data_IF_493322314507
#
_entry.id   IF_493322314507
#
_cell.length_a   1.000
_cell.length_b   1.000
_cell.length_c   1.000
_cell.angle_alpha   90.00
_cell.angle_beta   90.00
_cell.angle_gamma   90.00
#
_symmetry.space_group_name_H-M   'P 1'
#
loop_
_entity.id
_entity.type
_entity.pdbx_description
1 polymer ?
#
# COMPACT_ATOMS: atom_id res chain seq x y z
N UNK A 1 -30.55 -5.99 6.73
CA UNK A 1 -29.91 -4.71 8.02
C UNK A 1 -28.44 -4.57 7.41
N UNK A 2 -27.80 -5.41 6.74
CA UNK A 2 -26.04 -4.66 6.60
C UNK A 2 -26.33 -4.05 5.22
N UNK A 3 -27.41 -3.76 4.43
CA UNK A 3 -27.08 -3.05 3.15
C UNK A 3 -27.79 -1.66 3.08
N UNK A 4 -28.52 -1.33 4.32
CA UNK A 4 -29.19 -0.03 4.33
C UNK A 4 -28.09 0.97 5.58
N UNK A 5 -27.25 0.24 6.10
CA UNK A 5 -25.80 1.08 7.09
C UNK A 5 -24.77 0.92 5.65
N UNK A 6 -24.65 0.53 4.44
CA UNK A 6 -23.75 0.74 3.59
C UNK A 6 -24.37 1.81 3.19
N UNK A 7 -25.69 1.97 2.61
CA UNK A 7 -26.46 2.67 1.87
C UNK A 7 -26.27 4.29 2.74
N UNK A 8 -26.19 3.99 4.13
CA UNK A 8 -26.50 5.72 4.71
C UNK A 8 -24.91 6.24 4.71
N UNK A 9 -23.69 5.09 5.21
CA UNK A 9 -22.40 5.45 5.02
C UNK A 9 -21.66 5.69 3.33
N UNK A 10 -22.38 5.28 2.67
CA UNK A 10 -22.14 6.05 0.86
C UNK A 10 -23.07 7.35 1.20
N UNK A 11 -23.79 7.18 1.77
CA UNK A 11 -24.84 8.93 0.87
C UNK A 11 -24.27 9.75 2.28
N UNK A 12 -23.37 9.23 3.12
CA UNK A 12 -22.90 10.23 4.17
C UNK A 12 -21.95 11.48 3.51
N UNK A 13 -21.66 12.69 3.71
CA UNK A 13 -20.90 13.99 3.53
C UNK A 13 -19.60 13.93 3.69
N UNK A 14 -19.33 13.02 4.62
CA UNK A 14 -17.90 12.41 4.94
C UNK A 14 -17.46 11.27 4.07
N UNK A 15 -18.21 10.28 3.41
CA UNK A 15 -17.71 9.36 2.83
C UNK A 15 -16.46 9.85 1.99
N UNK A 16 -16.20 10.73 1.40
CA UNK A 16 -15.49 11.06 0.58
C UNK A 16 -13.92 11.03 1.29
N UNK A 17 -14.27 11.39 2.54
CA UNK A 17 -12.46 11.67 3.50
C UNK A 17 -12.58 10.62 3.92
N UNK A 18 -13.48 9.59 4.47
CA UNK A 18 -13.32 7.81 4.98
C UNK A 18 -12.74 7.31 3.59
N UNK A 19 -13.09 7.12 2.52
CA UNK A 19 -12.86 6.45 1.56
C UNK A 19 -10.74 6.94 1.14
N UNK A 20 -10.38 8.11 1.12
CA UNK A 20 -9.37 8.58 1.15
C UNK A 20 -8.23 8.48 2.48
N UNK A 21 -9.19 8.42 3.26
CA UNK A 21 -8.22 7.78 5.01
C UNK A 21 -8.15 6.04 4.24
N UNK A 22 -9.50 5.57 4.31
CA UNK A 22 -8.56 4.65 3.96
C UNK A 22 -7.95 3.89 3.18
N UNK A 23 -8.06 4.56 1.81
CA UNK A 23 -6.71 4.46 0.63
C UNK A 23 -5.73 5.03 0.90
N UNK A 24 -5.09 5.47 1.96
CA UNK A 24 -3.92 6.37 2.52
C UNK A 24 -3.58 4.92 3.76
N UNK A 25 -4.28 4.34 4.17
CA UNK A 25 -3.60 3.58 5.31
C UNK A 25 -3.92 2.29 4.52
N UNK A 26 -4.19 1.39 3.40
CA UNK A 26 -3.92 0.65 2.30
C UNK A 26 -2.86 0.25 1.70
N UNK A 27 -2.38 2.05 0.95
CA UNK A 27 -1.25 1.98 0.36
C UNK A 27 0.04 1.47 1.32
N UNK A 28 -0.05 1.48 2.61
CA UNK A 28 1.06 1.40 3.61
C UNK A 28 1.89 -0.21 3.21
N UNK A 29 2.88 -0.10 2.31
CA UNK A 29 3.08 -1.32 2.18
C UNK A 29 2.82 -2.17 0.90
N UNK A 30 1.63 -1.63 0.27
CA UNK A 30 0.87 -2.20 -0.77
C UNK A 30 2.11 -2.73 -2.09
N UNK A 31 1.47 -3.76 -2.81
CA UNK A 31 2.74 -3.58 -4.20
C UNK A 31 1.93 -2.58 -5.27
N UNK A 32 2.51 -2.39 -5.82
CA UNK A 32 2.95 -1.59 -7.20
C UNK A 32 1.73 -1.07 -7.69
N UNK A 33 1.18 -2.58 -8.29
CA UNK A 33 -0.59 -2.99 -8.34
C UNK A 33 -1.63 -2.80 -8.00
N UNK A 34 -1.12 -3.09 -6.35
CA UNK A 34 -2.77 -2.31 -5.60
C UNK A 34 -2.68 -1.06 -5.28
N UNK A 35 -1.55 -0.44 -4.93
CA UNK A 35 -1.34 0.89 -4.77
C UNK A 35 -2.06 1.73 -6.73
N UNK A 36 -1.50 1.31 -7.25
CA UNK A 36 -2.16 2.08 -8.51
C UNK A 36 -3.91 1.77 -8.68
N UNK A 37 -4.57 0.34 -8.59
CA UNK A 37 -5.82 0.33 -8.01
C UNK A 37 -6.52 1.28 -7.42
N UNK A 38 -6.01 1.68 -6.22
CA UNK A 38 -6.17 2.27 -4.95
C UNK A 38 -6.18 3.76 -5.50
N UNK A 39 -5.23 3.96 -6.25
CA UNK A 39 -5.23 5.50 -6.86
C UNK A 39 -6.74 5.59 -8.21
N UNK A 40 -7.00 4.74 -8.31
CA UNK A 40 -8.30 4.64 -9.44
C UNK A 40 -9.14 4.67 -8.66
N UNK A 41 -9.34 3.99 -7.94
CA UNK A 41 -10.62 4.47 -6.76
C UNK A 41 -10.91 6.13 -6.08
N UNK A 42 -9.08 6.49 -5.59
CA UNK A 42 -9.22 7.47 -5.28
C UNK A 42 -9.62 8.70 -6.36
N UNK A 43 -9.36 8.14 -7.72
CA UNK A 43 -10.05 9.83 -8.79
C UNK A 43 -11.11 9.20 -8.88
N UNK A 44 -11.94 7.97 -9.06
CA UNK A 44 -13.63 7.98 -9.25
C UNK A 44 -14.25 8.72 -7.82
N UNK A 45 -13.37 8.55 -6.31
CA UNK A 45 -14.05 9.36 -5.32
C UNK A 45 -14.13 10.82 -5.06
N UNK A 46 -12.66 11.63 -5.97
CA UNK A 46 -13.17 12.96 -6.17
C UNK A 46 -13.39 13.44 -7.12
N UNK A 47 -14.54 12.42 -8.15
CA UNK A 47 -15.22 12.93 -9.07
C UNK A 47 -16.83 13.06 -7.84
N UNK A 48 -16.93 11.99 -7.06
CA UNK A 48 -18.43 12.11 -5.93
C UNK A 48 -18.29 13.61 -5.17
N UNK A 49 -16.99 13.86 -4.51
CA UNK A 49 -16.75 15.57 -4.13
C UNK A 49 -17.59 16.20 -4.47
N UNK A 50 -17.14 16.20 -5.81
CA UNK A 50 -17.94 17.78 -6.75
C UNK A 50 -19.42 17.60 -6.55
N UNK A 51 -19.76 16.21 -6.63
CA UNK A 51 -20.91 16.07 -6.58
C UNK A 51 -22.85 16.04 -5.50
N UNK A 52 -21.37 16.07 -4.33
CA UNK A 52 -22.16 16.15 -2.70
C UNK A 52 -22.66 16.97 -2.14
N UNK A 53 -23.56 17.49 -2.41
CA UNK A 53 -24.67 18.61 -1.90
C UNK A 53 -25.16 18.55 -0.09
N UNK A 54 -24.28 18.68 0.41
CA UNK A 54 -24.38 18.76 1.72
C UNK A 54 -25.89 18.81 2.40
N UNK A 55 -26.74 17.82 2.20
CA UNK A 55 -27.87 18.02 2.79
C UNK A 55 -28.25 17.29 4.03
N UNK A 56 -27.39 16.34 4.37
CA UNK A 56 -27.74 15.54 5.66
C UNK A 56 -26.67 15.50 7.15
N UNK A 57 -25.76 16.15 6.51
CA UNK A 57 -25.06 16.13 7.89
C UNK A 57 -26.20 16.80 9.52
N UNK A 58 -25.51 16.08 10.65
CA UNK A 58 -26.54 16.29 11.60
C UNK A 58 -27.60 15.93 11.86
N UNK A 59 -27.94 14.83 10.81
CA UNK A 59 -29.62 14.43 10.32
C UNK A 59 -29.09 13.26 11.73
N UNK A 60 -28.12 12.30 11.90
CA UNK A 60 -28.13 11.13 12.42
C UNK A 60 -26.32 10.90 13.47
N UNK A 61 -26.54 11.90 14.87
CA UNK A 61 -25.45 12.49 15.45
C UNK A 61 -24.89 11.06 15.78
N UNK A 62 -24.92 9.80 16.02
CA UNK A 62 -24.36 8.41 15.90
C UNK A 62 -23.44 8.23 14.52
N UNK A 63 -24.09 8.26 13.52
CA UNK A 63 -23.39 7.77 12.14
C UNK A 63 -22.36 9.21 12.40
N UNK A 64 -22.11 10.85 12.17
CA UNK A 64 -21.53 11.29 12.35
C UNK A 64 -20.24 11.21 13.17
N UNK A 65 -20.57 10.87 14.39
CA UNK A 65 -19.38 10.59 15.29
C UNK A 65 -19.00 9.13 14.81
N UNK A 66 -19.83 8.08 14.31
CA UNK A 66 -18.86 7.01 13.72
C UNK A 66 -18.11 7.13 12.63
N UNK A 67 -18.67 8.63 11.42
CA UNK A 67 -17.39 8.51 10.52
C UNK A 67 -16.19 9.60 10.83
N UNK A 68 -16.55 9.87 11.90
CA UNK A 68 -14.85 10.77 12.24
C UNK A 68 -14.24 10.00 13.37
N UNK A 69 -14.94 9.38 13.79
CA UNK A 69 -14.32 8.19 15.05
C UNK A 69 -13.22 7.13 14.22
N UNK A 70 -14.21 6.82 13.01
CA UNK A 70 -13.77 5.92 11.79
C UNK A 70 -12.08 6.58 10.97
N UNK A 71 -12.44 8.04 10.50
CA UNK A 71 -11.63 8.02 9.95
C UNK A 71 -9.93 8.58 10.64
N UNK A 72 -10.43 9.28 11.91
CA UNK A 72 -9.01 9.23 12.61
C UNK A 72 -8.70 8.04 13.17
N UNK A 73 -9.35 7.28 13.27
CA UNK A 73 -8.60 5.58 13.85
C UNK A 73 -7.77 5.22 12.65
N UNK A 74 -8.53 5.46 11.17
CA UNK A 74 -7.73 4.79 9.66
C UNK A 74 -6.07 6.22 9.98
N UNK A 75 -6.26 7.12 9.98
CA UNK A 75 -4.83 8.02 10.20
C UNK A 75 -3.98 7.41 11.19
N UNK A 76 -4.59 7.48 12.53
CA UNK A 76 -3.77 6.75 13.62
C UNK A 76 -3.11 5.16 12.90
N UNK A 77 -4.01 4.41 12.52
CA UNK A 77 -3.18 3.55 12.30
C UNK A 77 -2.44 3.46 10.82
N UNK A 78 -2.47 4.17 10.08
CA UNK A 78 -1.60 4.65 8.90
C UNK A 78 -0.47 4.36 9.54
N UNK A 79 -0.19 5.42 10.35
CA UNK A 79 1.15 5.98 11.11
C UNK A 79 1.81 4.91 11.85
N UNK A 80 1.56 4.14 12.99
CA UNK A 80 1.10 3.32 13.83
C UNK A 80 1.76 1.60 12.49
N UNK A 81 0.98 1.89 11.38
CA UNK A 81 1.36 1.11 10.52
C UNK A 81 3.50 1.22 9.36
N UNK A 82 3.42 2.47 9.02
CA UNK A 82 4.86 2.87 8.54
C UNK A 82 5.80 2.50 9.14
N UNK A 83 5.84 2.69 10.48
CA UNK A 83 7.48 2.22 11.30
C UNK A 83 7.70 0.61 11.15
N UNK A 84 6.76 0.31 11.50
CA UNK A 84 7.01 -0.97 10.87
C UNK A 84 7.55 -2.03 9.84
N UNK A 85 6.62 -1.44 8.40
CA UNK A 85 7.63 -1.43 7.00
C UNK A 85 8.51 -0.76 6.92
N UNK A 86 8.76 0.36 7.10
CA UNK A 86 10.27 1.04 7.00
C UNK A 86 11.17 0.08 7.45
N UNK A 87 10.79 -0.30 8.78
CA UNK A 87 12.05 -1.66 9.24
C UNK A 87 12.35 -2.44 8.85
N UNK A 88 11.22 -3.40 8.27
CA UNK A 88 11.08 -4.11 7.69
C UNK A 88 11.75 -4.23 6.35
N UNK A 89 11.46 -3.37 5.33
CA UNK A 89 12.17 -2.89 4.05
C UNK A 89 13.21 -2.71 4.08
N UNK A 90 13.93 -1.86 4.91
CA UNK A 90 15.80 -1.55 5.58
C UNK A 90 16.36 -2.53 5.73
N UNK A 91 15.56 -3.52 6.60
CA UNK A 91 16.08 -4.93 7.10
C UNK A 91 16.44 -5.91 6.08
N UNK A 92 15.27 -5.54 4.80
CA UNK A 92 15.37 -7.07 3.97
C UNK A 92 16.14 -6.31 2.51
N UNK A 93 16.39 -5.15 2.58
CA UNK A 93 17.59 -4.12 1.83
C UNK A 93 19.05 -4.46 2.24
N UNK A 94 19.05 -4.84 3.52
CA UNK A 94 20.47 -4.72 3.83
C UNK A 94 20.91 -6.32 4.10
N UNK A 95 19.88 -6.98 3.96
CA UNK A 95 20.17 -8.73 3.79
C UNK A 95 20.09 -8.99 2.27
N UNK A 96 19.80 -8.21 1.53
CA UNK A 96 19.74 -8.51 0.32
C UNK A 96 20.83 -8.60 -0.66
N UNK A 97 21.31 -6.92 -0.12
CA UNK A 97 22.86 -6.53 -0.13
C UNK A 97 23.93 -7.31 0.46
N UNK A 98 23.67 -7.95 1.25
CA UNK A 98 25.06 -8.86 1.75
C UNK A 98 25.39 -10.27 0.61
N UNK A 99 23.70 -10.54 0.39
CA UNK A 99 23.79 -11.59 -0.33
C UNK A 99 24.11 -11.48 -2.27
N UNK A 100 23.76 -9.95 -2.36
CA UNK A 100 24.36 -9.42 -3.51
C UNK A 100 26.05 -9.41 -3.61
N UNK A 101 26.58 -8.96 -2.32
CA UNK A 101 27.99 -8.80 -2.11
C UNK A 101 28.91 -10.36 -2.44
N UNK A 102 28.30 -11.01 -1.49
CA UNK A 102 28.88 -13.09 -1.41
C UNK A 102 28.72 -13.37 -2.88
N UNK A 103 27.46 -13.08 -3.97
CA UNK A 103 27.42 -13.61 -4.94
C UNK A 103 28.27 -12.99 -5.88
N UNK A 104 29.04 -11.80 -5.57
CA UNK A 104 29.77 -11.06 -6.43
C UNK A 104 31.67 -11.61 -5.93
N UNK A 105 31.69 -11.93 -4.60
CA UNK A 105 33.13 -11.84 -4.06
C UNK A 105 32.99 -13.94 -5.05
N UNK A 106 31.79 -14.32 -4.81
CA UNK A 106 32.06 -15.62 -5.25
C UNK A 106 32.19 -15.77 -6.61
N UNK A 107 32.03 -14.63 -7.47
CA UNK A 107 32.44 -15.17 -9.06
C UNK A 107 33.82 -14.60 -9.41
N UNK A 108 34.39 -13.29 -8.54
CA UNK A 108 35.35 -13.16 -8.66
C UNK A 108 36.41 -14.27 -8.39
N UNK A 109 36.06 -14.81 -7.32
CA UNK A 109 37.13 -15.87 -6.89
C UNK A 109 36.80 -17.40 -8.11
N UNK A 110 36.12 -17.52 -9.03
CA UNK A 110 36.05 -18.28 -9.68
C UNK A 110 36.44 -17.36 -11.38
N UNK A 111 36.66 -16.49 -11.28
CA UNK A 111 37.22 -15.95 -12.50
C UNK A 111 38.79 -15.95 -12.24
N UNK A 112 39.63 -15.78 -11.22
CA UNK A 112 40.87 -15.85 -10.57
C UNK A 112 41.37 -17.38 -10.71
N UNK A 113 40.38 -18.33 -10.58
CA UNK A 113 41.08 -20.08 -11.04
C UNK A 113 40.44 -20.85 -12.36
N UNK A 114 41.29 -20.76 -13.33
CA UNK A 114 40.33 -21.31 -14.71
C UNK A 114 39.24 -21.41 -15.09
N UNK A 115 38.99 -20.86 -16.17
CA UNK A 115 37.26 -21.24 -16.61
C UNK A 115 36.85 -22.66 -16.73
N UNK A 116 35.66 -22.52 -16.83
CA UNK A 116 34.58 -23.51 -18.25
C UNK A 116 33.53 -22.01 -17.97
N UNK A 117 32.97 -21.88 -19.34
CA UNK A 117 31.84 -21.02 -19.85
C UNK A 117 30.83 -21.73 -19.59
N UNK A 118 29.93 -20.79 -18.82
CA UNK A 118 28.18 -20.71 -18.84
C UNK A 118 27.84 -19.61 -19.33
N UNK A 119 26.66 -20.19 -20.43
CA UNK A 119 26.11 -18.89 -21.07
C UNK A 119 25.06 -18.19 -20.30
N UNK A 120 26.01 -16.80 -20.55
CA UNK A 120 24.27 -15.84 -20.40
C UNK A 120 22.98 -16.18 -21.62
N UNK A 121 21.95 -16.51 -20.39
CA UNK A 121 20.43 -16.58 -21.28
C UNK A 121 19.87 -15.05 -20.65
N UNK A 122 19.57 -14.61 -21.70
CA UNK A 122 18.75 -13.22 -21.43
C UNK A 122 17.30 -13.80 -21.40
N UNK A 123 16.46 -13.47 -19.85
CA UNK A 123 15.65 -14.20 -20.32
C UNK A 123 15.10 -13.60 -18.88
N UNK A 124 13.91 -12.31 -18.68
CA UNK A 124 13.54 -12.02 -17.45
C UNK A 124 12.92 -13.25 -17.09
N UNK A 125 13.04 -12.90 -15.54
CA UNK A 125 11.79 -13.72 -14.24
C UNK A 125 13.17 -14.33 -13.69
N UNK A 126 13.88 -14.79 -13.58
CA UNK A 126 15.18 -15.05 -12.56
C UNK A 126 15.42 -14.81 -11.30
N UNK A 127 13.91 -15.75 -10.55
CA UNK A 127 14.48 -15.22 -8.97
C UNK A 127 15.71 -16.00 -9.18
N UNK A 128 16.86 -15.60 -8.62
CA UNK A 128 18.00 -16.01 -8.10
C UNK A 128 18.10 -16.14 -6.84
N UNK A 129 17.45 -17.33 -6.25
CA UNK A 129 17.56 -18.27 -5.12
C UNK A 129 19.34 -18.22 -4.81
N UNK A 130 19.74 -17.09 -4.98
CA UNK A 130 20.83 -17.29 -3.70
C UNK A 130 20.29 -17.17 -2.66
#
# INVERSE_FOLDING_TARGET
MSSLIKVKIASHPSYPRLVEAYIDCQKVGAPPQTARFLDEIRRENDLFKHDAVSTYWGADPELDEFMETYCDLLVKYKSDLERPFDEATTFLNKIEMQFRNLCTAATIRSVSGQSPSLSLFPGKDSLILC
#
